data_IF_762873144404
#
_entry.id   IF_762873144404
#
_cell.length_a   1.000
_cell.length_b   1.000
_cell.length_c   1.000
_cell.angle_alpha   90.00
_cell.angle_beta   90.00
_cell.angle_gamma   90.00
#
_symmetry.space_group_name_H-M   'P 1'
#
loop_
_entity.id
_entity.type
_entity.pdbx_description
1 polymer ?
#
# COMPACT_ATOMS: atom_id res chain seq x y z
N UNK A 1 3.18 3.67 0.63
CA UNK A 1 1.82 3.11 0.70
C UNK A 1 1.22 1.90 -0.45
N UNK A 2 0.83 3.26 -1.58
CA UNK A 2 0.35 2.87 -3.18
C UNK A 2 1.38 1.81 -3.69
N UNK A 3 2.74 2.11 -3.98
CA UNK A 3 3.92 1.62 -4.20
C UNK A 3 3.33 0.05 -3.63
N UNK A 4 3.62 -0.24 -2.29
CA UNK A 4 3.23 -1.06 -1.52
C UNK A 4 2.16 -2.22 -2.22
N UNK A 5 0.87 -1.61 -2.34
CA UNK A 5 -0.88 -1.99 -2.86
C UNK A 5 -0.68 -2.80 -3.86
N UNK A 6 0.20 -1.85 -4.87
CA UNK A 6 0.71 -2.83 -6.76
C UNK A 6 1.51 -3.78 -6.37
N UNK A 7 2.46 -3.60 -5.59
CA UNK A 7 3.28 -4.52 -4.90
C UNK A 7 3.21 -6.08 -4.46
N UNK A 8 1.78 -6.35 -3.86
CA UNK A 8 0.89 -7.16 -3.31
C UNK A 8 0.03 -7.33 -4.32
N UNK A 9 -0.19 -7.09 -5.41
CA UNK A 9 -1.06 -7.54 -6.47
C UNK A 9 -0.10 -8.36 -7.50
N UNK A 10 1.21 -7.99 -7.30
CA UNK A 10 2.41 -8.58 -8.19
C UNK A 10 2.79 -9.51 -7.82
N UNK A 11 2.95 -9.42 -6.31
CA UNK A 11 3.43 -10.92 -5.21
C UNK A 11 2.44 -11.48 -5.34
N UNK A 12 0.65 -11.35 -5.46
CA UNK A 12 -0.11 -12.40 -4.90
C UNK A 12 -0.48 -11.90 -3.37
N UNK A 13 0.28 -10.92 -2.63
CA UNK A 13 0.31 -10.99 -1.27
C UNK A 13 -1.57 -10.38 -0.77
N UNK A 14 -2.59 -11.01 0.08
CA UNK A 14 -3.34 -11.31 -0.06
C UNK A 14 -3.41 -10.23 1.66
N UNK A 15 -4.33 -9.40 1.62
CA UNK A 15 -4.11 -8.71 3.20
C UNK A 15 -4.64 -9.31 4.35
N UNK A 16 -4.30 -8.89 5.49
CA UNK A 16 -4.30 -10.08 6.66
C UNK A 16 -5.61 -9.58 7.10
N UNK A 17 -6.54 -8.65 6.77
CA UNK A 17 -8.33 -8.16 6.80
C UNK A 17 -8.56 -8.36 5.50
N UNK A 18 -9.85 -8.93 5.11
CA UNK A 18 -10.47 -8.96 4.04
C UNK A 18 -11.27 -7.51 3.61
N UNK A 19 -11.56 -7.14 4.97
CA UNK A 19 -12.44 -5.56 5.10
C UNK A 19 -11.24 -4.54 4.67
N UNK A 20 -10.23 -4.74 4.65
CA UNK A 20 -9.03 -3.52 3.84
C UNK A 20 -8.89 -3.48 2.48
N UNK A 21 -9.47 -4.35 1.67
CA UNK A 21 -9.99 -3.94 0.33
C UNK A 21 -10.40 -3.20 -0.03
N UNK A 22 -11.77 -3.02 0.26
CA UNK A 22 -11.85 -1.41 -0.04
C UNK A 22 -11.31 -0.17 0.39
N UNK A 23 -10.41 -0.08 1.80
CA UNK A 23 -9.41 0.96 1.57
C UNK A 23 -8.53 1.22 0.89
N UNK A 24 -7.79 0.12 0.34
CA UNK A 24 -6.82 -0.37 -0.79
C UNK A 24 -7.15 0.25 -2.22
N UNK A 25 -8.39 -0.06 -2.45
CA UNK A 25 -8.86 0.65 -3.72
C UNK A 25 -8.98 2.43 -3.53
N UNK A 26 -9.77 2.41 -2.38
CA UNK A 26 -10.08 3.97 -2.27
C UNK A 26 -8.40 4.56 -2.49
N UNK A 27 -7.24 4.17 -1.74
CA UNK A 27 -6.25 4.88 -1.40
C UNK A 27 -5.81 4.74 -3.32
N UNK A 28 -5.78 3.48 -4.28
CA UNK A 28 -5.28 3.68 -5.62
C UNK A 28 -6.05 4.75 -6.22
N UNK A 29 -7.50 4.85 -5.69
CA UNK A 29 -7.87 5.66 -6.73
C UNK A 29 -8.03 7.09 -6.94
N UNK A 30 -7.72 7.43 -5.49
CA UNK A 30 -7.32 8.83 -4.94
C UNK A 30 -5.78 9.26 -5.57
N UNK A 31 -4.92 8.62 -5.71
CA UNK A 31 -3.43 8.46 -6.37
C UNK A 31 -3.96 8.57 -7.93
N UNK A 32 -4.75 7.42 -8.49
CA UNK A 32 -4.62 7.33 -10.01
C UNK A 32 -5.07 8.88 -10.31
N UNK A 33 -6.44 9.57 -9.62
CA UNK A 33 -6.91 10.73 -10.00
C UNK A 33 -5.76 12.04 -9.95
N UNK A 34 -4.57 11.90 -9.61
CA UNK A 34 -3.38 12.80 -9.74
C UNK A 34 -3.97 14.02 -8.88
N UNK A 35 -4.74 13.43 -7.82
CA UNK A 35 -4.71 14.76 -6.62
C UNK A 35 -3.87 15.44 -6.06
N UNK A 36 -2.72 15.51 -6.69
CA UNK A 36 -1.25 16.25 -6.21
C UNK A 36 -1.50 17.66 -5.69
N UNK A 37 -2.77 18.27 -5.87
CA UNK A 37 -2.73 19.83 -5.71
C UNK A 37 -3.70 20.01 -4.20
N UNK A 38 -4.16 18.80 -4.04
CA UNK A 38 -5.47 19.17 -2.83
C UNK A 38 -4.82 17.65 -1.59
N UNK A 39 -4.67 18.41 -0.40
CA UNK A 39 -4.70 17.30 0.72
C UNK A 39 -5.63 15.88 1.07
N UNK A 40 -5.24 14.91 0.79
CA UNK A 40 -5.79 13.96 1.07
C UNK A 40 -7.19 14.09 2.18
N UNK A 41 -8.33 13.83 1.92
CA UNK A 41 -9.31 13.64 3.23
C UNK A 41 -9.26 12.98 4.31
N UNK A 42 -9.57 12.98 5.18
CA UNK A 42 -9.54 12.12 6.77
C UNK A 42 -9.59 10.90 6.40
N UNK A 43 -11.21 10.31 5.54
CA UNK A 43 -11.37 9.38 5.24
C UNK A 43 -10.10 8.32 4.39
N UNK A 44 -9.35 8.91 3.68
CA UNK A 44 -8.44 8.10 2.97
C UNK A 44 -7.11 8.58 4.00
N UNK A 45 -6.99 9.34 4.54
CA UNK A 45 -5.46 9.44 5.89
C UNK A 45 -5.73 8.09 7.07
N UNK A 46 -7.13 7.80 7.12
CA UNK A 46 -7.44 6.90 7.74
C UNK A 46 -7.44 5.53 7.42
N UNK A 47 -8.07 5.66 6.29
CA UNK A 47 -7.71 4.21 5.46
C UNK A 47 -6.34 3.92 5.28
N UNK A 48 -5.54 4.81 4.90
CA UNK A 48 -3.81 4.57 4.73
C UNK A 48 -3.38 4.00 6.00
N UNK A 49 -3.84 4.49 7.37
CA UNK A 49 -3.42 4.13 8.46
C UNK A 49 -3.72 2.95 8.57
N UNK A 50 -4.80 2.08 8.39
CA UNK A 50 -5.49 1.01 8.57
C UNK A 50 -5.12 -0.21 7.63
N UNK A 51 -4.69 0.67 6.24
CA UNK A 51 -3.21 -0.28 5.72
C UNK A 51 -2.09 -0.95 5.87
N UNK A 52 -2.14 0.50 6.45
CA UNK A 52 -0.24 0.65 7.20
C UNK A 52 -0.39 -0.86 7.92
N UNK A 53 -0.72 -0.75 8.90
CA UNK A 53 -1.09 -2.09 10.19
C UNK A 53 -1.72 -3.13 9.54
N UNK A 54 -2.27 -3.10 8.64
CA UNK A 54 -2.43 -4.49 7.75
C UNK A 54 -1.43 -5.28 7.77
N UNK A 55 -1.21 -6.69 8.35
CA UNK A 55 0.17 -7.97 8.45
C UNK A 55 -0.29 -8.24 7.30
N UNK A 56 -0.68 -8.64 6.24
CA UNK A 56 -0.34 -8.40 4.45
C UNK A 56 0.55 -6.97 4.27
N UNK A 57 0.14 -5.88 4.20
CA UNK A 57 1.09 -5.22 3.98
C UNK A 57 2.38 -4.59 4.47
N UNK A 58 2.44 -5.19 5.61
CA UNK A 58 3.58 -5.30 6.55
C UNK A 58 4.47 -6.21 6.11
N UNK A 59 4.10 -7.76 5.59
CA UNK A 59 4.61 -8.54 4.93
C UNK A 59 5.27 -8.12 3.78
N UNK A 60 4.22 -7.32 2.63
CA UNK A 60 4.69 -7.57 1.45
C UNK A 60 6.03 -6.23 1.65
N UNK A 61 5.94 -5.08 2.34
CA UNK A 61 6.98 -4.09 2.50
C UNK A 61 8.23 -4.85 3.16
N UNK A 62 7.79 -5.99 4.07
CA UNK A 62 9.27 -6.38 4.32
C UNK A 62 9.96 -7.23 3.33
N UNK A 63 9.39 -7.65 2.43
CA UNK A 63 9.78 -8.44 1.12
C UNK A 63 9.93 -7.42 0.46
N UNK A 64 9.51 -6.55 -0.22
CA UNK A 64 10.04 -5.44 -0.77
C UNK A 64 11.41 -4.51 -0.84
N UNK A 65 11.36 -4.51 1.10
CA UNK A 65 13.16 -4.29 1.41
C UNK A 65 13.70 -5.19 0.87
N UNK A 66 13.72 -6.49 0.84
CA UNK A 66 14.48 -7.75 0.84
C UNK A 66 14.90 -7.04 -0.96
N UNK A 67 14.26 -7.08 -1.77
CA UNK A 67 14.48 -7.03 -3.23
C UNK A 67 15.45 -5.32 -3.48
N UNK A 68 15.20 -4.76 -2.78
CA UNK A 68 15.77 -3.21 -2.57
C UNK A 68 17.05 -3.31 -2.28
N UNK A 69 17.19 -4.29 -0.85
CA UNK A 69 18.51 -4.24 -0.21
C UNK A 69 19.72 -5.16 -1.05
N UNK A 70 19.12 -5.82 -1.79
CA UNK A 70 20.16 -6.80 -2.69
C UNK A 70 20.38 -6.20 -4.10
N UNK A 71 19.71 -5.60 -4.56
CA UNK A 71 19.90 -4.18 -5.82
C UNK A 71 21.10 -3.12 -5.23
N UNK A 72 21.62 -2.46 -3.56
CA UNK A 72 22.41 -1.47 -3.50
C UNK A 72 23.51 -2.02 -2.82
N UNK A 73 23.64 -3.59 -3.20
CA UNK A 73 25.15 -3.92 -3.00
C UNK A 73 25.69 -4.52 -3.63
N UNK A 74 26.16 -3.47 -5.07
CA UNK A 74 27.01 -3.32 -6.32
C UNK A 74 27.98 -2.17 -5.69
#
# INVERSE_FOLDING_TARGET
MVAILRAMGTLSVSFGNPEREPDAKLAMDVVARMEDTEPFSEEVLAALKRLWADSGVQDCFARSNEYQLNDSAK
#
